data_IF_880327570561
#
_entry.id   IF_880327570561
#
_cell.length_a   1.000
_cell.length_b   1.000
_cell.length_c   1.000
_cell.angle_alpha   90.00
_cell.angle_beta   90.00
_cell.angle_gamma   90.00
#
_symmetry.space_group_name_H-M   'P 1'
#
loop_
_entity.id
_entity.type
_entity.pdbx_description
1 polymer ?
#
# COMPACT_ATOMS: atom_id res chain seq x y z
N UNK A 1 -19.79 -34.52 16.05
CA UNK A 1 -19.66 -33.05 15.65
C UNK A 1 -19.24 -31.89 16.83
N UNK A 2 -18.36 -30.96 16.48
CA UNK A 2 -17.91 -30.41 17.77
C UNK A 2 -19.29 -29.23 18.19
N UNK A 3 -20.07 -29.47 19.54
CA UNK A 3 -20.88 -28.63 19.99
C UNK A 3 -20.63 -27.09 19.82
N UNK A 4 -20.18 -26.01 19.10
CA UNK A 4 -20.16 -24.96 18.75
C UNK A 4 -21.34 -24.00 19.71
N UNK A 5 -20.99 -23.11 20.41
CA UNK A 5 -21.74 -22.30 21.36
C UNK A 5 -22.18 -21.64 20.34
N UNK A 6 -23.06 -21.31 20.17
CA UNK A 6 -23.89 -20.57 19.66
C UNK A 6 -23.31 -18.67 19.82
N UNK A 7 -22.99 -18.19 20.69
CA UNK A 7 -21.89 -16.98 21.11
C UNK A 7 -20.51 -16.86 20.33
N UNK A 8 -20.16 -18.52 20.21
CA UNK A 8 -18.79 -18.59 19.73
C UNK A 8 -18.87 -18.40 18.51
N UNK A 9 -19.95 -18.78 17.74
CA UNK A 9 -20.16 -19.04 16.43
C UNK A 9 -20.51 -17.50 15.92
N UNK A 10 -21.50 -16.65 16.40
CA UNK A 10 -21.18 -15.26 16.33
C UNK A 10 -20.73 -14.75 16.46
N UNK A 11 -18.82 -14.88 17.33
CA UNK A 11 -18.25 -14.09 17.61
C UNK A 11 -17.38 -14.01 16.17
N UNK A 12 -17.01 -15.85 15.77
CA UNK A 12 -16.34 -15.70 14.39
C UNK A 12 -16.77 -15.25 13.33
N UNK A 13 -17.97 -15.37 13.39
CA UNK A 13 -18.78 -14.56 12.01
C UNK A 13 -18.62 -13.43 12.11
N UNK A 14 -18.20 -12.66 13.19
CA UNK A 14 -18.16 -11.24 13.08
C UNK A 14 -16.60 -10.47 12.74
N UNK A 15 -15.58 -11.67 13.55
CA UNK A 15 -14.34 -11.48 13.39
C UNK A 15 -14.44 -11.67 11.95
N UNK A 16 -14.87 -12.64 11.18
CA UNK A 16 -14.53 -12.99 9.72
C UNK A 16 -14.70 -11.77 9.11
N UNK A 17 -16.11 -11.11 9.38
CA UNK A 17 -16.69 -9.62 8.90
C UNK A 17 -15.68 -8.68 8.77
N UNK A 18 -15.15 -8.88 9.93
CA UNK A 18 -14.18 -7.50 10.46
C UNK A 18 -13.05 -7.46 9.36
N UNK A 19 -12.15 -8.63 9.73
CA UNK A 19 -10.84 -9.04 8.27
C UNK A 19 -11.13 -8.89 7.22
N UNK A 20 -12.87 -9.54 6.76
CA UNK A 20 -13.00 -9.04 4.94
C UNK A 20 -13.03 -7.99 4.72
N UNK A 21 -13.73 -7.25 5.78
CA UNK A 21 -13.48 -5.48 5.52
C UNK A 21 -12.23 -4.62 5.50
N UNK A 22 -11.23 -5.26 6.21
CA UNK A 22 -10.03 -4.67 6.52
C UNK A 22 -9.47 -5.26 5.21
N UNK A 23 -9.68 -6.08 4.84
CA UNK A 23 -8.99 -6.96 3.54
C UNK A 23 -9.34 -5.90 1.95
N UNK A 24 -10.39 -5.87 1.80
CA UNK A 24 -11.18 -5.16 1.34
C UNK A 24 -10.91 -3.43 1.05
N UNK A 25 -10.49 -2.74 2.26
CA UNK A 25 -10.15 -1.25 2.44
C UNK A 25 -8.44 -1.55 2.26
N UNK A 26 -7.99 -2.08 3.03
CA UNK A 26 -6.18 -2.47 2.01
C UNK A 26 -6.56 -2.61 0.68
N UNK A 27 -7.16 -3.41 0.44
CA UNK A 27 -7.31 -3.73 -1.23
C UNK A 27 -7.39 -2.16 -2.36
N UNK A 28 -8.19 -1.52 -1.62
CA UNK A 28 -9.17 -0.29 -1.95
C UNK A 28 -7.66 0.72 -2.01
N UNK A 29 -7.61 0.87 -0.58
CA UNK A 29 -6.02 1.84 -0.46
C UNK A 29 -5.00 1.01 -1.68
N UNK A 30 -4.73 0.08 -1.75
CA UNK A 30 -3.73 0.03 -2.88
C UNK A 30 -3.84 0.31 -4.16
N UNK A 31 -4.91 -0.28 -4.68
CA UNK A 31 -5.59 0.44 -5.86
C UNK A 31 -5.50 2.06 -6.39
N UNK A 32 -6.03 2.43 -5.11
CA UNK A 32 -6.10 4.02 -5.35
C UNK A 32 -4.46 4.37 -5.54
N UNK A 33 -3.45 4.28 -4.68
CA UNK A 33 -2.19 4.55 -4.96
C UNK A 33 -1.13 3.69 -5.85
N UNK A 34 -1.72 2.98 -6.53
CA UNK A 34 -1.19 2.12 -7.88
C UNK A 34 -1.21 3.36 -8.70
N UNK A 35 -3.15 3.51 -8.87
CA UNK A 35 -3.56 4.09 -10.15
C UNK A 35 -2.89 5.92 -10.19
N UNK A 36 -2.71 6.44 -9.18
CA UNK A 36 -2.34 7.78 -8.63
C UNK A 36 -0.81 7.51 -9.41
N UNK A 37 0.07 6.66 -8.65
CA UNK A 37 1.80 6.44 -9.15
C UNK A 37 1.59 6.49 -10.80
N UNK A 38 0.96 5.61 -10.51
CA UNK A 38 0.81 5.58 -12.71
C UNK A 38 0.80 6.57 -13.66
N UNK A 39 -0.19 7.14 -12.87
CA UNK A 39 -0.52 8.61 -13.42
C UNK A 39 0.22 9.66 -13.52
N UNK A 40 1.16 9.79 -12.21
CA UNK A 40 2.32 10.94 -11.87
C UNK A 40 3.08 11.17 -12.62
N UNK A 41 3.88 12.46 -12.82
CA UNK A 41 5.17 13.12 -13.51
C UNK A 41 6.26 11.90 -12.64
N UNK A 42 7.37 12.30 -13.47
CA UNK A 42 8.52 11.47 -12.67
C UNK A 42 8.91 12.51 -11.30
N UNK A 43 8.72 13.74 -11.31
CA UNK A 43 8.76 14.66 -10.44
C UNK A 43 7.93 14.52 -9.35
N UNK A 44 6.84 13.89 -9.33
CA UNK A 44 5.91 13.94 -8.18
C UNK A 44 6.13 12.66 -7.78
N UNK A 45 6.63 11.89 -8.19
CA UNK A 45 7.04 10.43 -7.95
C UNK A 45 8.19 10.59 -7.52
N UNK A 46 9.27 11.44 -7.61
CA UNK A 46 10.42 11.83 -6.66
C UNK A 46 9.89 12.64 -5.58
N UNK A 47 9.51 13.51 -5.74
CA UNK A 47 8.31 13.75 -3.78
C UNK A 47 7.55 12.92 -3.23
N UNK A 48 6.97 11.51 -3.73
CA UNK A 48 6.74 10.50 -2.94
C UNK A 48 7.49 9.60 -2.24
N UNK A 49 9.25 9.35 -3.06
CA UNK A 49 10.38 8.57 -2.53
C UNK A 49 10.68 9.52 -1.48
N UNK A 50 10.96 10.93 -1.49
CA UNK A 50 11.68 11.98 -0.63
C UNK A 50 10.90 12.35 0.33
N UNK A 51 9.52 11.99 0.07
CA UNK A 51 8.38 12.28 1.86
C UNK A 51 8.78 10.98 2.90
N UNK A 52 9.05 11.43 3.77
CA UNK A 52 9.13 10.46 4.92
C UNK A 52 7.31 10.52 4.89
N UNK A 53 6.70 10.02 4.60
CA UNK A 53 5.26 10.12 4.49
C UNK A 53 4.97 8.79 5.25
N UNK A 54 3.71 8.96 5.79
CA UNK A 54 2.95 8.11 6.48
C UNK A 54 2.51 6.38 6.37
N UNK A 55 2.75 6.83 4.44
CA UNK A 55 2.09 5.65 3.78
C UNK A 55 3.28 4.77 2.82
N UNK A 56 4.35 3.97 4.00
CA UNK A 56 5.12 3.37 2.95
C UNK A 56 5.04 2.51 2.18
N UNK A 57 3.80 1.91 1.54
CA UNK A 57 3.27 1.89 0.47
C UNK A 57 3.42 2.44 -1.03
N UNK A 58 2.98 3.77 -1.18
CA UNK A 58 3.13 4.14 -1.99
C UNK A 58 4.63 5.19 -2.49
N UNK A 59 5.22 5.34 -1.36
CA UNK A 59 6.86 5.09 -1.49
C UNK A 59 7.39 4.21 -2.38
N UNK A 60 6.92 2.85 -2.01
CA UNK A 60 7.18 1.59 -3.02
C UNK A 60 7.07 1.39 -4.12
N UNK A 61 5.55 2.20 -4.35
CA UNK A 61 4.86 2.18 -5.58
C UNK A 61 5.30 2.78 -6.24
N UNK A 62 5.85 3.92 -5.97
CA UNK A 62 6.85 5.06 -6.81
C UNK A 62 7.49 4.67 -7.10
N UNK A 63 8.95 4.40 -6.23
CA UNK A 63 10.35 3.32 -6.96
C UNK A 63 10.24 2.54 -7.84
N UNK A 64 9.17 1.55 -7.58
CA UNK A 64 8.75 0.07 -8.65
C UNK A 64 8.73 1.42 -9.65
N UNK A 65 7.76 2.10 -10.04
CA UNK A 65 7.55 3.16 -11.19
C UNK A 65 8.49 3.84 -11.87
N UNK A 66 9.13 4.30 -11.20
CA UNK A 66 9.99 5.19 -12.11
C UNK A 66 11.24 3.87 -12.12
N UNK A 67 11.54 2.93 -11.54
CA UNK A 67 12.19 1.48 -12.10
C UNK A 67 12.04 0.90 -13.87
N UNK A 68 10.41 1.24 -13.53
CA UNK A 68 9.65 0.63 -15.13
C UNK A 68 10.03 1.73 -15.89
N UNK A 69 10.32 3.04 -15.94
CA UNK A 69 10.57 3.88 -16.10
C UNK A 69 12.00 4.31 -16.89
N UNK A 70 12.66 3.70 -16.32
CA UNK A 70 14.34 3.24 -16.53
C UNK A 70 15.32 4.10 -16.07
N UNK A 71 14.78 4.77 -14.54
CA UNK A 71 15.76 5.10 -13.46
C UNK A 71 16.26 3.72 -13.22
N UNK A 72 17.53 4.39 -12.36
CA UNK A 72 18.17 3.08 -11.06
C UNK A 72 17.98 3.34 -9.88
N UNK A 73 17.65 2.07 -9.26
CA UNK A 73 17.04 2.00 -7.47
C UNK A 73 18.28 3.19 -6.89
N UNK A 74 19.53 3.34 -8.02
CA UNK A 74 21.06 3.83 -6.91
C UNK A 74 20.69 5.51 -6.77
N UNK A 75 19.83 5.74 -8.21
CA UNK A 75 19.72 7.34 -8.46
C UNK A 75 18.20 7.87 -7.81
N UNK A 76 17.38 6.64 -7.80
CA UNK A 76 15.95 6.72 -6.59
C UNK A 76 16.53 7.28 -5.08
N UNK A 77 17.20 5.80 -4.50
CA UNK A 77 17.91 6.41 -3.28
C UNK A 77 18.56 7.06 -2.72
N UNK A 78 19.53 7.79 -3.81
CA UNK A 78 20.34 8.99 -3.55
C UNK A 78 19.11 10.50 -3.49
N UNK A 79 18.34 10.52 -4.35
CA UNK A 79 17.39 11.39 -4.59
C UNK A 79 16.47 11.46 -3.21
N UNK A 80 16.51 10.16 -2.80
CA UNK A 80 15.65 10.36 -1.15
C UNK A 80 16.57 10.21 -0.29
N UNK A 81 18.02 10.69 -0.02
CA UNK A 81 18.61 10.57 1.06
C UNK A 81 19.20 12.77 1.23
N UNK A 82 18.37 13.44 0.09
CA UNK A 82 18.69 14.74 0.50
C UNK A 82 17.67 15.55 1.04
N UNK A 83 17.57 15.15 1.91
CA UNK A 83 16.80 16.09 3.42
C UNK A 83 17.87 15.17 5.06
#
# INVERSE_FOLDING_TARGET
>A
MPNISPLKEQLTKALIRVALASCHYLNEQYQHFKKEVEQSSDHELFEFVQRLSSTHLKRLLATIELMNRGYLLSEILEAAKDK
#
